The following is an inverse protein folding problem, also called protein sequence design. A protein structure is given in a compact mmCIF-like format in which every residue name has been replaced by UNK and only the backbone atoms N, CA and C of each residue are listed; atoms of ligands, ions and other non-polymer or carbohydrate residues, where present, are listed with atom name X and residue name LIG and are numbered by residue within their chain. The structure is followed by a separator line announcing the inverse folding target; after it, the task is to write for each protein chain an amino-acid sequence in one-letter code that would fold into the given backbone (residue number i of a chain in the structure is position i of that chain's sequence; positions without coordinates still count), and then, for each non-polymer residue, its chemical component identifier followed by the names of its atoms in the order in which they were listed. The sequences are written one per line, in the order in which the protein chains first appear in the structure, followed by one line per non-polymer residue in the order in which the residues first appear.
data_IF_731982489185
#
_entry.id   IF_731982489185
#
_cell.length_a   1.000
_cell.length_b   1.000
_cell.length_c   1.000
_cell.angle_alpha   90.00
_cell.angle_beta   90.00
_cell.angle_gamma   90.00
#
_symmetry.space_group_name_H-M   'P 1'
#
loop_
_entity.id
_entity.type
_entity.pdbx_description
1 polymer ?
#
# COMPACT_ATOMS: atom_id res chain seq x y z
N UNK A 1 14.45 -2.30 -2.92
CA UNK A 1 12.79 -1.74 -2.28
C UNK A 1 12.46 -3.65 -2.15
N UNK A 2 11.12 -2.64 -1.33
CA UNK A 2 10.68 -4.26 -0.45
C UNK A 2 9.20 -4.29 -0.97
N UNK A 3 8.86 -3.12 -1.28
CA UNK A 3 7.44 -2.81 -1.27
C UNK A 3 6.51 -4.10 -2.28
N UNK A 4 7.64 -4.35 -3.23
CA UNK A 4 6.79 -5.28 -4.20
C UNK A 4 6.57 -6.81 -3.69
N UNK A 5 7.57 -6.93 -2.39
CA UNK A 5 7.02 -8.33 -1.62
C UNK A 5 5.84 -8.53 -0.90
N UNK A 6 5.22 -7.12 -0.69
CA UNK A 6 3.62 -6.79 -0.17
C UNK A 6 2.77 -7.26 -1.06
N UNK A 7 3.34 -6.76 -2.63
CA UNK A 7 2.70 -6.99 -4.01
C UNK A 7 2.26 -8.75 -4.07
N UNK A 8 3.00 -9.61 -3.17
CA UNK A 8 3.36 -11.11 -3.23
C UNK A 8 2.62 -11.30 -2.84
N UNK A 9 1.52 -11.48 -1.94
CA UNK A 9 1.04 -11.72 -0.79
C UNK A 9 -0.42 -12.19 -1.19
N UNK A 10 -0.42 -13.48 -2.36
CA UNK A 10 -0.97 -14.33 -2.80
C UNK A 10 -2.02 -14.95 -0.70
N UNK A 11 -2.99 -15.19 -0.91
CA UNK A 11 -3.55 -16.33 0.44
C UNK A 11 -2.23 -17.61 0.70
N UNK A 12 -1.30 -17.36 -0.14
CA UNK A 12 -0.35 -18.55 -0.30
C UNK A 12 0.90 -18.25 0.35
N UNK A 13 0.92 -16.90 0.94
CA UNK A 13 2.31 -16.20 1.51
C UNK A 13 1.77 -14.99 2.52
N UNK A 14 1.12 -15.88 4.00
CA UNK A 14 0.74 -14.72 4.92
C UNK A 14 2.08 -14.01 5.25
N UNK A 15 1.61 -12.79 5.66
CA UNK A 15 2.88 -12.04 6.46
C UNK A 15 2.59 -12.11 8.32
N UNK A 16 3.92 -12.27 8.89
CA UNK A 16 3.46 -12.51 10.09
C UNK A 16 3.46 -10.76 10.76
N UNK A 17 2.71 -10.68 11.75
CA UNK A 17 2.82 -9.46 12.60
C UNK A 17 4.40 -9.24 13.34
N UNK A 18 4.82 -9.83 13.81
CA UNK A 18 6.47 -9.69 13.97
C UNK A 18 7.41 -9.30 12.82
N UNK A 19 6.90 -9.59 12.18
CA UNK A 19 7.80 -8.82 10.62
C UNK A 19 7.83 -7.75 10.52
N UNK A 20 6.86 -6.98 11.38
CA UNK A 20 6.43 -5.40 11.38
C UNK A 20 7.24 -4.60 12.39
N UNK A 21 8.16 -5.14 13.04
CA UNK A 21 9.22 -4.90 13.56
C UNK A 21 9.83 -3.85 13.05
N UNK A 22 10.73 -4.08 11.81
CA UNK A 22 11.33 -3.36 10.81
C UNK A 22 10.57 -1.64 10.29
N UNK A 23 9.25 -1.81 10.52
CA UNK A 23 8.63 -0.76 9.22
C UNK A 23 8.95 0.70 10.34
N UNK A 24 9.44 0.52 11.43
CA UNK A 24 9.62 2.20 12.44
C UNK A 24 11.07 2.66 11.13
N UNK A 25 12.05 1.97 11.07
CA UNK A 25 13.52 2.04 10.86
C UNK A 25 13.01 2.36 9.51
N UNK A 26 11.95 1.93 8.53
CA UNK A 26 11.60 2.14 7.25
C UNK A 26 10.60 3.10 6.65
N UNK A 27 10.21 3.35 7.41
CA UNK A 27 8.91 4.27 6.86
C UNK A 27 8.29 5.14 8.04
N UNK A 28 9.26 5.41 9.09
CA UNK A 28 8.84 6.50 10.54
C UNK A 28 7.78 5.96 11.40
N UNK A 29 6.92 4.56 11.00
CA UNK A 29 5.80 3.79 11.83
C UNK A 29 5.94 3.40 13.06
N UNK A 30 5.36 3.94 14.02
CA UNK A 30 4.92 2.72 15.52
C UNK A 30 4.28 1.85 15.21
N UNK A 31 5.52 1.06 15.71
CA UNK A 31 4.21 -0.41 15.99
C UNK A 31 2.92 -0.25 16.54
N UNK A 32 2.63 0.50 17.30
CA UNK A 32 1.03 0.63 17.54
C UNK A 32 -0.27 1.19 16.87
N UNK A 33 0.90 2.37 15.51
CA UNK A 33 0.18 3.09 14.58
C UNK A 33 -0.20 1.75 13.23
N UNK A 34 0.95 0.49 12.89
CA UNK A 34 1.04 0.20 12.17
C UNK A 34 0.02 -1.05 12.32
N UNK A 35 -0.63 -1.59 13.96
CA UNK A 35 -1.61 -2.61 14.44
C UNK A 35 -2.71 -1.77 14.42
N UNK A 36 -2.73 -0.37 14.77
CA UNK A 36 -4.06 0.49 14.59
C UNK A 36 -4.88 0.57 12.98
N UNK A 37 -3.43 0.49 11.66
CA UNK A 37 -4.13 0.65 10.52
C UNK A 37 -4.70 -1.03 10.02
N UNK A 38 -3.76 -2.09 10.62
CA UNK A 38 -4.08 -3.19 10.20
C UNK A 38 -5.78 -4.12 10.76
N UNK A 39 -5.98 -3.18 12.04
CA UNK A 39 -7.05 -3.65 12.55
C UNK A 39 -8.63 -3.19 12.17
N UNK A 40 -8.13 -1.84 11.39
CA UNK A 40 -9.11 -0.88 10.96
C UNK A 40 -8.99 -1.73 9.43
N UNK A 41 -8.04 -1.55 8.79
CA UNK A 41 -8.20 -2.43 7.51
C UNK A 41 -9.00 -4.19 8.03
N UNK A 42 -8.78 -4.88 8.51
CA UNK A 42 -9.64 -5.68 8.62
C UNK A 42 -11.24 -5.48 9.23
N UNK A 43 -11.81 -4.70 10.07
CA UNK A 43 -13.02 -3.84 10.37
C UNK A 43 -13.04 -3.61 8.73
N UNK A 44 -12.91 -2.92 7.89
CA UNK A 44 -13.47 -3.02 6.33
C UNK A 44 -13.02 -4.03 5.38
N UNK A 45 -12.83 -5.15 5.87
CA UNK A 45 -13.06 -6.54 5.30
C UNK A 45 -11.73 -6.62 3.65
N UNK A 46 -10.58 -5.39 4.11
CA UNK A 46 -9.86 -5.84 3.59
C UNK A 46 -8.17 -6.40 3.71
N UNK A 47 -8.09 -6.67 5.30
CA UNK A 47 -7.57 -7.91 5.37
C UNK A 47 -7.91 -9.05 6.25
N UNK A 48 -7.44 -10.06 6.27
CA UNK A 48 -8.24 -11.25 6.79
C UNK A 48 -7.00 -11.70 7.99
N UNK A 49 -7.76 -12.06 9.30
CA UNK A 49 -6.43 -12.75 10.34
C UNK A 49 -6.38 -14.20 10.26
N UNK A 50 -5.57 -14.92 10.17
CA UNK A 50 -5.21 -16.49 9.80
C UNK A 50 -4.34 -16.97 10.87
N UNK A 51 -4.69 -17.78 12.19
CA UNK A 51 -3.84 -18.40 12.67
C UNK A 51 -3.69 -18.84 14.27
N UNK A 52 -3.77 -20.29 15.00
CA UNK A 52 -3.59 -20.27 16.15
C UNK A 52 -2.44 -20.44 16.79
N UNK A 53 -0.92 -20.00 15.75
CA UNK A 53 0.48 -20.29 16.17
C UNK A 53 1.49 -18.65 15.83
N UNK A 54 0.53 -18.15 15.48
CA UNK A 54 0.88 -16.51 14.62
C UNK A 54 -0.13 -15.96 14.21
N UNK A 55 0.13 -14.89 14.80
CA UNK A 55 -1.09 -13.56 14.06
C UNK A 55 -0.43 -13.48 12.56
N UNK A 56 -1.27 -13.74 11.48
CA UNK A 56 -0.81 -13.80 10.23
C UNK A 56 -1.92 -12.60 9.74
N UNK A 57 -1.61 -11.62 8.44
CA UNK A 57 -2.60 -10.89 7.59
C UNK A 57 -2.71 -11.26 6.34
N UNK A 58 -3.67 -11.48 5.64
CA UNK A 58 -3.68 -11.74 4.51
C UNK A 58 -4.43 -10.67 3.68
N UNK A 59 -3.92 -10.12 2.74
CA UNK A 59 -4.83 -9.50 1.78
C UNK A 59 -6.09 -10.19 1.19
N UNK A 60 -7.33 -9.43 0.93
CA UNK A 60 -8.03 -9.90 0.54
C UNK A 60 -8.25 -9.10 -0.98
N UNK A 61 -8.56 -10.17 -1.95
CA UNK A 61 -8.55 -9.87 -3.15
C UNK A 61 -9.26 -8.21 -3.68
N UNK A 62 -10.23 -8.03 -2.65
CA UNK A 62 -10.87 -6.62 -2.54
C UNK A 62 -9.66 -5.84 -2.08
N UNK A 63 -8.78 -5.84 -1.24
CA UNK A 63 -7.79 -5.21 -1.02
C UNK A 63 -6.78 -4.94 -2.18
N UNK A 64 -6.64 -5.68 -3.08
CA UNK A 64 -5.55 -5.67 -3.91
C UNK A 64 -6.13 -5.19 -5.08
N UNK A 65 -7.50 -5.39 -5.71
CA UNK A 65 -8.39 -4.58 -6.66
C UNK A 65 -8.21 -2.95 -6.35
N UNK A 66 -8.31 -2.65 -4.85
CA UNK A 66 -8.64 -1.04 -4.30
C UNK A 66 -7.30 -0.09 -4.58
N UNK A 67 -6.23 -1.31 -4.11
CA UNK A 67 -4.69 -1.15 -4.46
C UNK A 67 -3.83 -0.45 -5.78
N UNK A 68 -4.75 -1.63 -6.94
CA UNK A 68 -4.56 -1.07 -8.13
C UNK A 68 -4.96 -0.33 -8.43
N UNK A 69 -5.87 0.39 -8.67
CA UNK A 69 -7.07 1.10 -9.00
C UNK A 69 -6.22 2.80 -8.00
N UNK A 70 -5.89 2.60 -6.92
CA UNK A 70 -5.46 3.81 -6.32
C UNK A 70 -4.15 4.12 -6.80
N UNK A 71 -3.49 3.36 -7.32
CA UNK A 71 -1.71 3.37 -7.82
C UNK A 71 -2.37 4.09 -9.09
N UNK A 72 -3.12 2.89 -9.66
CA UNK A 72 -3.64 3.54 -11.27
C UNK A 72 -3.82 5.34 -11.46
N UNK A 73 -5.12 5.44 -10.54
CA UNK A 73 -5.72 7.41 -9.98
C UNK A 73 -4.28 7.97 -9.61
N UNK A 74 -3.12 7.53 -8.80
CA UNK A 74 -1.92 8.61 -8.65
C UNK A 74 -1.21 8.40 -9.73
N UNK A 75 -0.84 7.42 -10.61
CA UNK A 75 -0.08 7.69 -11.44
C UNK A 75 -0.50 8.83 -12.46
N UNK A 76 -1.74 8.71 -12.70
CA UNK A 76 -3.12 9.60 -13.72
C UNK A 76 -2.56 10.57 -13.31
N UNK A 77 -2.74 10.99 -11.77
CA UNK A 77 -3.06 12.59 -11.50
C UNK A 77 -1.51 13.01 -11.84
N UNK A 78 -0.66 12.04 -11.73
CA UNK A 78 0.91 12.83 -11.60
C UNK A 78 1.09 13.06 -12.83
N UNK A 79 0.64 12.46 -13.98
CA UNK A 79 1.23 12.67 -15.64
C UNK A 79 0.29 13.85 -16.08
N UNK A 80 -0.78 14.29 -15.49
CA UNK A 80 -1.61 15.03 -15.58
C UNK A 80 -1.34 16.98 -15.35
N UNK A 81 -0.54 15.81 -13.90
CA UNK A 81 0.49 17.56 -12.93
C UNK A 81 1.07 17.75 -13.89
N UNK A 82 2.19 16.84 -14.37
CA UNK A 82 3.24 16.78 -15.24
C UNK A 82 2.68 16.92 -16.69
N UNK A 83 2.15 16.77 -17.69
CA UNK A 83 1.47 17.72 -18.74
C UNK A 83 1.24 19.47 -18.68
N UNK A 84 0.61 19.36 -17.71
CA UNK A 84 -0.25 21.24 -17.07
C UNK A 84 1.32 22.03 -16.75
N UNK A 85 2.25 21.51 -16.18
CA UNK A 85 3.72 22.02 -16.21
C UNK A 85 4.07 22.41 -17.13
N UNK A 86 4.08 21.22 -18.44
CA UNK A 86 5.26 21.52 -19.33
C UNK A 86 4.39 22.31 -20.74
N UNK A 87 2.75 22.13 -20.05
CA UNK A 87 1.89 23.26 -21.58
C UNK A 87 2.22 24.72 -20.89
N UNK A 88 2.63 24.76 -19.24
CA UNK A 88 2.44 26.60 -19.13
C UNK A 88 3.93 26.61 -19.17
N UNK A 89 4.63 26.00 -19.53
CA UNK A 89 6.30 26.49 -20.10
C UNK A 89 6.46 26.52 -21.17
N UNK A 90 5.51 27.08 -22.17
CA UNK A 90 6.18 28.06 -23.10
C UNK A 90 5.65 28.92 -23.74
N UNK A 91 6.52 30.12 -23.40
CA UNK A 91 6.83 30.97 -23.92
C UNK A 91 6.87 31.07 -25.45
N UNK A 92 5.61 31.58 -26.23
CA UNK A 92 5.89 31.24 -28.00
C UNK A 92 7.17 31.97 -28.27
N UNK A 93 7.44 31.30 -29.22
CA UNK A 93 8.58 31.53 -30.03
C UNK A 93 7.60 32.06 -31.24
N UNK A 94 7.24 33.06 -31.63
CA UNK A 94 7.01 33.83 -33.00
C UNK A 94 7.41 35.16 -33.02
#
# INVERSE_FOLDING_TARGET
MKFVELGATGPDRPVRELSFSDLEARFGMSRSHVRNVLRDAEGAGLVERSGTAGVFHHLTPRCVASFDRFVAEALSSSDLSCSMAADAGVPGSG
#
